data_IF_214646000239
#
_entry.id   IF_214646000239
#
_cell.length_a   1.000
_cell.length_b   1.000
_cell.length_c   1.000
_cell.angle_alpha   90.00
_cell.angle_beta   90.00
_cell.angle_gamma   90.00
#
_symmetry.space_group_name_H-M   'P 1'
#
loop_
_entity.id
_entity.type
_entity.pdbx_description
1 polymer ?
#
# COMPACT_ATOMS: atom_id res chain seq x y z
N UNK A 1 -43.32 94.85 -8.16
CA UNK A 1 -43.64 95.20 -8.86
C UNK A 1 -42.65 94.55 -10.47
N UNK A 2 -43.64 93.20 -10.87
CA UNK A 2 -43.80 93.16 -12.92
C UNK A 2 -42.44 93.16 -13.23
N UNK A 3 -41.79 92.17 -13.88
CA UNK A 3 -41.89 91.15 -14.47
C UNK A 3 -40.72 90.72 -15.40
N UNK A 4 -40.43 89.91 -16.05
CA UNK A 4 -40.18 89.64 -17.40
C UNK A 4 -38.56 89.37 -17.29
N UNK A 5 -37.70 88.59 -18.39
CA UNK A 5 -38.55 87.41 -19.00
C UNK A 5 -37.37 86.37 -19.80
N UNK A 6 -37.28 85.18 -19.61
CA UNK A 6 -36.87 84.90 -20.18
C UNK A 6 -36.20 85.00 -22.01
N UNK A 7 -35.32 84.62 -22.35
CA UNK A 7 -35.28 84.27 -23.87
C UNK A 7 -34.49 82.79 -24.32
N UNK A 8 -34.55 82.12 -25.07
CA UNK A 8 -34.30 80.23 -25.11
C UNK A 8 -33.11 81.04 -25.85
N UNK A 9 -31.83 79.80 -25.39
CA UNK A 9 -30.59 79.80 -26.43
C UNK A 9 -31.07 79.21 -27.55
N UNK A 10 -30.37 79.55 -28.49
CA UNK A 10 -30.17 78.69 -30.74
C UNK A 10 -28.64 78.21 -30.24
N UNK A 11 -28.64 77.21 -30.84
CA UNK A 11 -27.69 76.23 -31.46
C UNK A 11 -25.80 77.06 -31.23
N UNK A 12 -25.05 76.44 -30.62
CA UNK A 12 -23.80 76.70 -31.16
C UNK A 12 -22.83 75.29 -31.24
N UNK A 13 -22.76 75.38 -32.20
CA UNK A 13 -21.14 74.89 -32.57
C UNK A 13 -20.47 73.48 -32.13
N UNK A 14 -20.09 72.63 -32.63
CA UNK A 14 -18.88 71.72 -32.51
C UNK A 14 -18.22 72.39 -32.09
N UNK A 15 -17.61 71.86 -30.72
CA UNK A 15 -16.48 71.66 -29.77
C UNK A 15 -15.26 70.95 -29.95
N UNK A 16 -13.92 71.74 -30.10
CA UNK A 16 -12.67 70.59 -29.93
C UNK A 16 -11.90 69.56 -29.86
N UNK A 17 -11.32 69.02 -30.01
CA UNK A 17 -10.90 67.09 -29.53
C UNK A 17 -10.31 67.46 -27.44
N UNK A 18 -10.63 66.81 -26.87
CA UNK A 18 -10.28 66.39 -26.07
C UNK A 18 -9.16 65.22 -25.55
N UNK A 19 -8.62 65.43 -24.68
CA UNK A 19 -7.32 65.36 -24.40
C UNK A 19 -7.33 63.52 -24.84
N UNK A 20 -6.00 62.73 -24.68
CA UNK A 20 -5.62 61.35 -25.50
C UNK A 20 -5.74 60.55 -23.98
N UNK A 21 -6.76 60.17 -23.86
CA UNK A 21 -6.67 59.17 -22.79
C UNK A 21 -5.73 57.84 -23.38
N UNK A 22 -4.77 57.93 -22.03
CA UNK A 22 -3.57 57.09 -22.59
C UNK A 22 -4.54 55.82 -22.00
N UNK A 23 -4.57 54.87 -23.05
CA UNK A 23 -4.82 53.02 -23.06
C UNK A 23 -3.99 52.54 -21.85
N UNK A 24 -4.03 52.34 -20.69
CA UNK A 24 -3.88 51.63 -19.87
C UNK A 24 -3.71 50.11 -20.60
N UNK A 25 -2.44 49.50 -20.42
CA UNK A 25 -2.40 47.83 -21.00
C UNK A 25 -2.63 47.50 -19.58
N UNK A 26 -3.89 46.45 -19.64
CA UNK A 26 -3.71 45.70 -18.29
C UNK A 26 -2.80 45.28 -18.52
N UNK A 27 -1.56 44.64 -17.26
CA UNK A 27 -0.85 43.09 -17.66
C UNK A 27 -1.62 41.86 -18.06
N UNK A 28 -0.69 41.86 -19.07
CA UNK A 28 -1.09 40.43 -19.92
C UNK A 28 -0.87 39.42 -18.74
N UNK A 29 -1.76 38.36 -18.46
CA UNK A 29 -1.84 37.41 -17.61
C UNK A 29 -0.93 36.67 -18.76
N UNK A 30 0.41 36.59 -18.55
CA UNK A 30 1.09 35.32 -19.38
C UNK A 30 0.65 34.24 -18.65
N UNK A 31 -0.15 33.36 -19.49
CA UNK A 31 -0.49 32.60 -19.21
C UNK A 31 0.51 31.77 -19.23
N UNK A 32 1.27 30.37 -17.99
CA UNK A 32 1.83 29.69 -18.44
C UNK A 32 1.71 28.26 -19.34
N UNK A 33 2.11 28.51 -20.75
CA UNK A 33 1.69 27.35 -21.56
C UNK A 33 2.39 26.40 -21.31
N UNK A 34 1.14 25.37 -20.84
CA UNK A 34 1.32 23.91 -20.54
C UNK A 34 0.28 23.33 -20.45
N UNK A 35 -0.50 22.98 -21.24
CA UNK A 35 -1.08 21.71 -21.37
C UNK A 35 -0.08 20.56 -20.44
N UNK A 36 0.12 20.40 -19.54
CA UNK A 36 0.30 19.26 -18.48
C UNK A 36 -0.08 17.97 -19.08
N UNK A 37 0.60 17.49 -20.02
CA UNK A 37 -0.20 15.63 -20.68
C UNK A 37 -0.17 15.36 -18.96
N UNK A 38 -0.98 14.39 -18.92
CA UNK A 38 -1.30 13.65 -17.33
C UNK A 38 -0.41 12.52 -17.78
N UNK A 39 0.97 12.78 -16.96
CA UNK A 39 1.74 11.67 -17.00
C UNK A 39 1.27 9.83 -16.60
N UNK A 40 1.30 9.20 -17.77
CA UNK A 40 1.21 8.11 -17.71
C UNK A 40 1.82 7.23 -16.44
N UNK A 41 1.05 5.95 -15.84
CA UNK A 41 1.61 5.68 -14.62
C UNK A 41 2.36 4.76 -14.84
N UNK A 42 3.46 4.13 -14.44
CA UNK A 42 4.62 2.89 -14.94
C UNK A 42 3.51 1.57 -14.56
N UNK A 43 3.98 0.81 -15.80
CA UNK A 43 3.90 -0.57 -15.19
C UNK A 43 5.30 -1.50 -15.02
N UNK A 44 5.24 -2.10 -14.20
CA UNK A 44 6.38 -3.08 -13.53
C UNK A 44 6.30 -4.24 -14.56
N UNK A 45 7.53 -4.46 -14.76
CA UNK A 45 8.16 -5.59 -15.63
C UNK A 45 7.33 -6.35 -14.65
N UNK A 46 6.73 -8.33 -15.47
CA UNK A 46 6.73 -9.06 -14.38
C UNK A 46 7.86 -9.66 -14.19
N UNK A 47 8.86 -9.77 -13.52
CA UNK A 47 9.35 -10.54 -13.02
C UNK A 47 9.76 -12.23 -13.47
N UNK A 48 10.34 -12.67 -13.82
CA UNK A 48 10.66 -14.19 -14.07
C UNK A 48 10.84 -15.02 -12.52
N UNK A 49 11.40 -14.51 -11.76
CA UNK A 49 11.47 -14.62 -10.52
C UNK A 49 10.45 -15.42 -9.77
N UNK A 50 10.66 -16.42 -8.53
CA UNK A 50 9.26 -16.46 -7.96
C UNK A 50 8.61 -15.34 -6.75
N UNK A 51 7.06 -15.15 -6.64
CA UNK A 51 7.16 -14.65 -5.35
C UNK A 51 6.60 -15.27 -4.63
N UNK A 52 6.56 -15.01 -2.41
CA UNK A 52 6.06 -16.02 -1.80
C UNK A 52 4.75 -15.30 -1.00
N UNK A 53 4.21 -16.46 -0.81
CA UNK A 53 2.63 -15.75 0.19
C UNK A 53 2.28 -16.55 1.48
N UNK A 54 2.70 -16.46 2.73
CA UNK A 54 1.69 -17.20 3.60
C UNK A 54 0.88 -16.47 3.78
N UNK A 55 -0.15 -17.87 3.47
CA UNK A 55 -1.59 -18.24 2.63
C UNK A 55 -1.97 -19.06 4.14
N UNK A 56 -3.30 -19.52 4.13
CA UNK A 56 -4.42 -20.76 5.00
C UNK A 56 -3.96 -21.54 4.59
N UNK A 57 -3.69 -22.66 5.03
CA UNK A 57 -4.13 -24.08 4.55
C UNK A 57 -5.70 -24.28 4.68
N UNK A 58 -5.89 -25.16 3.59
CA UNK A 58 -4.68 -26.46 3.07
C UNK A 58 -4.22 -25.82 1.69
N UNK A 59 -4.89 -25.01 1.18
CA UNK A 59 -4.40 -23.97 -0.25
C UNK A 59 -3.64 -22.28 0.26
N UNK A 60 -2.75 -22.27 0.44
CA UNK A 60 -2.39 -20.67 0.05
C UNK A 60 -2.77 -19.91 -0.24
N UNK A 61 -2.54 -20.77 -1.99
CA UNK A 61 -2.98 -19.37 -2.87
C UNK A 61 -4.30 -19.40 -3.41
N UNK A 62 -5.56 -20.30 -2.53
CA UNK A 62 -6.97 -20.22 -2.38
C UNK A 62 -7.23 -18.89 -2.55
N UNK A 63 -8.10 -18.10 -3.28
CA UNK A 63 -8.34 -16.72 -3.42
C UNK A 63 -9.38 -16.23 -2.15
N UNK A 64 -8.92 -15.29 -1.54
CA UNK A 64 -10.38 -15.26 -0.10
C UNK A 64 -11.52 -15.42 -0.54
N UNK A 65 -12.36 -15.43 0.17
CA UNK A 65 -13.87 -15.42 0.24
C UNK A 65 -14.23 -13.92 -0.13
N UNK A 66 -15.31 -13.89 -1.10
CA UNK A 66 -15.25 -12.11 -1.73
C UNK A 66 -15.84 -11.64 0.10
N UNK A 67 -16.46 -12.26 1.01
CA UNK A 67 -17.30 -11.95 1.90
C UNK A 67 -16.27 -11.19 2.95
N UNK A 68 -14.77 -11.89 2.41
CA UNK A 68 -13.52 -11.35 3.74
C UNK A 68 -12.87 -10.49 3.24
N UNK A 69 -13.21 -10.02 1.44
CA UNK A 69 -12.52 -9.10 0.91
C UNK A 69 -12.59 -7.73 1.51
N UNK A 70 -11.78 -6.55 1.18
CA UNK A 70 -12.52 -5.42 1.62
C UNK A 70 -11.75 -4.67 2.92
N UNK A 71 -10.65 -5.63 3.54
CA UNK A 71 -9.87 -4.92 4.81
C UNK A 71 -8.94 -4.82 4.58
N UNK A 72 -7.92 -5.22 3.26
CA UNK A 72 -6.51 -5.09 3.11
C UNK A 72 -6.34 -3.62 2.38
N UNK A 73 -5.24 -3.54 2.49
CA UNK A 73 -4.85 -2.10 1.60
C UNK A 73 -5.04 -1.94 0.44
N UNK A 74 -4.92 -3.02 -0.32
CA UNK A 74 -5.30 -3.05 -1.89
C UNK A 74 -6.70 -3.40 -2.36
N UNK A 75 -7.84 -3.89 -1.60
CA UNK A 75 -8.71 -4.46 -1.11
C UNK A 75 -9.67 -3.33 -1.64
N UNK A 76 -11.11 -4.01 -2.70
CA UNK A 76 -11.77 -2.87 -2.52
C UNK A 76 -13.01 -2.92 -1.72
N UNK A 77 -13.19 -1.61 -1.02
CA UNK A 77 -14.07 -2.19 -0.27
C UNK A 77 -15.62 -2.58 -0.77
N UNK A 78 -15.86 -2.50 -1.96
CA UNK A 78 -17.51 -2.94 -2.85
C UNK A 78 -17.08 -4.12 -3.04
N UNK A 79 -15.97 -4.86 -2.98
CA UNK A 79 -15.73 -6.17 -3.36
C UNK A 79 -16.11 -6.56 -4.75
N UNK A 80 -15.37 -5.89 -5.17
CA UNK A 80 -15.90 -6.07 -6.99
C UNK A 80 -14.41 -7.25 -7.48
N UNK A 81 -13.41 -7.24 -6.90
CA UNK A 81 -12.52 -8.36 -7.03
C UNK A 81 -11.47 -8.76 -5.81
N UNK A 82 -11.26 -9.67 -6.01
CA UNK A 82 -10.65 -10.63 -4.72
C UNK A 82 -8.74 -10.34 -4.85
N UNK A 83 -8.01 -10.28 -3.74
CA UNK A 83 -6.50 -9.70 -3.53
C UNK A 83 -5.99 -10.79 -2.97
N UNK A 84 -5.02 -11.62 -4.09
CA UNK A 84 -3.74 -12.23 -3.45
C UNK A 84 -2.31 -11.38 -2.63
N UNK A 85 -2.33 -11.45 -1.03
CA UNK A 85 -0.66 -10.18 -0.84
C UNK A 85 0.39 -11.37 -0.88
N UNK A 86 1.35 -11.27 -2.04
CA UNK A 86 2.65 -11.83 -1.94
C UNK A 86 3.78 -10.75 -1.70
N UNK A 87 4.93 -11.70 -1.62
CA UNK A 87 6.17 -10.83 -1.85
C UNK A 87 7.43 -11.64 -2.11
N UNK A 88 8.04 -10.64 -3.53
CA UNK A 88 9.43 -11.36 -3.41
C UNK A 88 10.17 -12.20 -2.52
N UNK A 89 10.45 -11.35 -1.31
CA UNK A 89 11.11 -12.10 -0.18
C UNK A 89 10.37 -12.93 1.08
N UNK A 90 10.76 -14.11 1.41
CA UNK A 90 9.52 -15.09 2.23
C UNK A 90 9.96 -13.70 3.35
N UNK A 91 11.08 -13.32 3.91
CA UNK A 91 11.24 -12.32 4.84
C UNK A 91 9.68 -11.56 4.63
N UNK A 92 9.30 -10.79 4.02
CA UNK A 92 8.40 -10.04 3.62
C UNK A 92 7.19 -10.13 4.22
N UNK A 93 6.88 -11.47 3.57
CA UNK A 93 5.62 -12.52 3.85
C UNK A 93 5.64 -12.54 5.45
N UNK A 94 6.44 -12.90 6.19
CA UNK A 94 6.57 -13.30 7.62
C UNK A 94 6.23 -11.79 8.20
N UNK A 95 7.61 -10.85 8.13
CA UNK A 95 7.28 -9.42 8.19
C UNK A 95 5.59 -8.77 8.07
N UNK A 96 5.22 -9.02 7.37
CA UNK A 96 3.94 -8.46 7.16
C UNK A 96 2.62 -9.13 7.92
N UNK A 97 2.81 -10.50 7.87
CA UNK A 97 1.68 -11.13 8.08
C UNK A 97 1.63 -11.41 9.93
N UNK A 98 3.08 -11.00 10.55
CA UNK A 98 3.65 -10.90 12.00
C UNK A 98 3.37 -9.73 12.21
N UNK A 99 2.95 -8.36 11.77
CA UNK A 99 3.00 -7.33 12.06
C UNK A 99 2.14 -7.21 12.96
N UNK A 100 0.97 -7.55 12.48
CA UNK A 100 -0.22 -7.16 14.06
C UNK A 100 0.33 -7.82 15.41
N UNK A 101 1.14 -8.81 15.58
CA UNK A 101 1.38 -9.24 16.93
C UNK A 101 2.78 -8.10 17.18
N UNK A 102 3.14 -7.26 16.78
CA UNK A 102 4.22 -6.40 16.93
C UNK A 102 4.03 -5.62 18.55
N UNK A 103 4.81 -5.89 19.80
CA UNK A 103 4.44 -4.87 21.06
C UNK A 103 3.92 -3.85 20.70
N UNK A 104 2.95 -3.30 21.13
CA UNK A 104 1.95 -1.85 21.07
C UNK A 104 3.31 -0.68 21.63
N UNK A 105 3.12 0.55 21.08
CA UNK A 105 4.48 1.70 21.55
C UNK A 105 4.24 1.65 22.87
N UNK A 106 3.48 1.60 23.60
CA UNK A 106 2.93 1.64 25.13
C UNK A 106 3.85 0.76 26.03
N UNK A 107 3.64 -0.22 25.21
CA UNK A 107 4.21 -1.38 26.00
C UNK A 107 5.57 -1.40 25.88
N UNK A 108 6.28 -0.94 24.42
CA UNK A 108 7.67 -0.36 24.52
C UNK A 108 8.53 0.39 25.54
N UNK A 109 7.41 1.54 25.53
CA UNK A 109 7.87 2.78 26.29
C UNK A 109 8.04 2.14 27.79
N UNK A 110 7.00 1.42 27.99
CA UNK A 110 7.15 0.94 29.83
C UNK A 110 8.32 0.26 29.98
N UNK A 111 8.53 -0.76 29.14
CA UNK A 111 9.41 -1.78 29.36
C UNK A 111 11.22 -1.28 28.74
N UNK A 112 11.15 -0.37 27.87
CA UNK A 112 12.36 0.38 27.66
C UNK A 112 13.23 -0.36 26.29
N UNK A 113 13.27 -1.90 26.56
CA UNK A 113 14.25 -2.64 25.65
C UNK A 113 13.29 -3.65 24.77
N UNK A 114 13.00 -3.43 23.21
CA UNK A 114 12.59 -4.44 22.47
C UNK A 114 12.63 -5.92 22.75
N UNK A 115 13.91 -6.38 23.11
CA UNK A 115 14.85 -7.65 22.91
C UNK A 115 14.06 -7.94 24.16
N UNK A 116 13.38 -7.00 25.27
CA UNK A 116 12.79 -7.38 26.82
C UNK A 116 11.47 -7.88 26.11
N UNK A 117 10.46 -7.80 25.26
CA UNK A 117 9.31 -8.23 24.86
C UNK A 117 8.86 -8.91 23.93
N UNK A 118 7.96 -9.74 23.53
CA UNK A 118 7.84 -10.52 23.17
C UNK A 118 6.68 -11.02 22.41
N UNK A 119 6.24 -10.80 21.00
CA UNK A 119 4.91 -10.95 20.43
C UNK A 119 4.48 -12.75 21.09
N UNK A 120 3.33 -12.40 21.28
CA UNK A 120 2.59 -13.16 20.97
C UNK A 120 1.82 -14.42 19.97
N UNK A 121 1.92 -15.23 19.59
CA UNK A 121 1.40 -15.80 17.93
C UNK A 121 0.67 -17.11 18.59
N UNK A 122 -0.12 -17.27 18.74
CA UNK A 122 -1.11 -18.35 19.01
C UNK A 122 -0.11 -20.21 17.87
N UNK A 123 0.20 -20.98 18.46
CA UNK A 123 0.44 -21.88 17.99
C UNK A 123 -0.49 -22.45 16.64
N UNK A 124 -2.01 -22.59 17.01
CA UNK A 124 -3.01 -22.60 15.97
C UNK A 124 -3.04 -21.66 15.03
N UNK A 125 -2.69 -20.20 14.83
CA UNK A 125 -2.31 -19.32 13.95
C UNK A 125 -1.19 -19.96 13.18
N UNK A 126 0.03 -19.78 13.73
CA UNK A 126 0.78 -20.96 12.77
C UNK A 126 0.65 -22.06 12.05
N UNK A 127 -0.15 -22.97 12.24
CA UNK A 127 -0.13 -24.30 11.95
C UNK A 127 -1.56 -24.35 11.18
N UNK A 128 -2.22 -22.87 11.01
CA UNK A 128 -3.22 -22.70 10.24
C UNK A 128 -2.92 -22.12 8.55
N UNK A 129 -1.62 -21.97 8.81
CA UNK A 129 -0.59 -21.34 7.51
C UNK A 129 0.61 -22.10 6.70
N UNK A 130 0.56 -21.62 5.43
CA UNK A 130 1.84 -22.14 4.56
C UNK A 130 2.61 -21.44 3.76
N UNK A 131 3.52 -21.88 3.34
CA UNK A 131 4.23 -21.05 2.31
C UNK A 131 4.36 -21.59 1.21
N UNK A 132 3.39 -20.80 -0.02
CA UNK A 132 3.55 -21.33 -1.16
C UNK A 132 4.71 -20.31 -2.33
N UNK A 133 5.20 -21.07 -2.69
CA UNK A 133 6.23 -20.27 -4.26
C UNK A 133 5.31 -20.42 -5.50
N UNK A 134 4.82 -18.95 -6.19
CA UNK A 134 4.53 -19.26 -7.34
C UNK A 134 4.84 -18.10 -8.11
N UNK A 135 5.07 -18.49 -9.47
CA UNK A 135 4.99 -17.39 -10.84
C UNK A 135 3.72 -16.63 -10.99
N UNK A 136 3.95 -15.42 -11.26
CA UNK A 136 2.79 -14.74 -12.20
C UNK A 136 3.37 -14.85 -13.68
N UNK A 137 2.42 -14.76 -14.57
CA UNK A 137 1.95 -14.67 -15.70
C UNK A 137 2.28 -13.14 -16.31
N UNK A 138 2.56 -13.29 -17.44
CA UNK A 138 2.50 -12.21 -18.29
C UNK A 138 1.54 -10.73 -17.80
N UNK A 139 2.14 -9.56 -17.31
CA UNK A 139 0.62 -9.08 -17.18
C UNK A 139 0.58 -7.77 -16.66
N UNK A 140 -0.24 -6.36 -16.91
CA UNK A 140 0.01 -5.33 -16.52
C UNK A 140 -0.31 -4.82 -14.82
N UNK A 141 0.85 -4.23 -14.13
CA UNK A 141 1.42 -4.20 -12.98
C UNK A 141 1.54 -2.93 -12.64
N UNK A 142 0.50 -2.50 -12.03
CA UNK A 142 0.88 -0.92 -11.22
C UNK A 142 1.89 -0.97 -10.47
N UNK A 143 3.12 0.29 -10.85
CA UNK A 143 4.35 0.35 -9.76
C UNK A 143 4.22 1.40 -9.08
N UNK A 144 3.34 1.20 -7.68
CA UNK A 144 3.21 2.49 -6.95
C UNK A 144 5.00 3.00 -6.66
N UNK A 145 6.03 2.32 -6.62
CA UNK A 145 7.00 2.58 -6.18
C UNK A 145 7.55 3.35 -6.99
N UNK A 146 7.24 3.90 -8.24
CA UNK A 146 7.68 4.97 -9.62
C UNK A 146 7.29 6.22 -9.03
N UNK A 147 7.78 7.49 -9.12
CA UNK A 147 7.63 8.82 -8.95
C UNK A 147 6.27 8.82 -10.27
N UNK A 148 6.09 8.84 -11.52
CA UNK A 148 5.53 9.05 -12.52
C UNK A 148 4.32 7.97 -12.41
N UNK A 149 4.02 6.83 -11.62
CA UNK A 149 3.03 6.53 -11.01
C UNK A 149 2.18 7.21 -9.66
N UNK A 150 3.34 7.73 -8.73
CA UNK A 150 2.61 8.42 -7.83
C UNK A 150 1.89 9.83 -8.55
N UNK A 151 2.55 10.60 -9.45
CA UNK A 151 2.19 11.90 -10.22
C UNK A 151 1.24 11.66 -10.64
N UNK A 152 0.68 10.50 -11.89
CA UNK A 152 0.31 9.97 -12.20
C UNK A 152 -1.92 9.97 -11.35
N UNK A 153 -1.12 9.50 -10.19
CA UNK A 153 -2.57 9.24 -9.19
C UNK A 153 -2.61 10.18 -8.13
N UNK A 154 -1.85 11.33 -8.28
CA UNK A 154 -1.82 12.38 -7.79
C UNK A 154 -3.09 13.31 -8.90
N UNK A 155 -2.80 13.35 -10.25
CA UNK A 155 -3.66 14.03 -11.35
C UNK A 155 -4.89 13.08 -11.67
N UNK A 156 -4.83 11.52 -11.41
CA UNK A 156 -6.01 10.98 -11.14
C UNK A 156 -7.34 11.18 -9.98
N UNK A 157 -6.56 11.25 -8.97
CA UNK A 157 -7.53 11.83 -7.46
C UNK A 157 -7.64 13.16 -6.77
N UNK A 158 -6.69 14.10 -7.98
CA UNK A 158 -6.69 15.49 -7.11
C UNK A 158 -7.65 15.92 -6.69
N UNK A 159 -8.60 15.52 -7.29
CA UNK A 159 -10.40 16.14 -6.61
C UNK A 159 -11.07 15.91 -5.74
N UNK A 160 -10.16 14.37 -4.91
CA UNK A 160 -10.79 13.46 -4.10
C UNK A 160 -9.28 13.12 -2.70
N UNK A 161 -8.26 13.61 -3.16
CA UNK A 161 -7.64 13.76 -2.06
C UNK A 161 -7.25 13.93 -0.68
N UNK A 162 -8.25 15.04 -0.69
CA UNK A 162 -9.11 15.91 0.57
C UNK A 162 -9.59 15.08 1.26
N UNK A 163 -10.69 14.51 1.09
CA UNK A 163 -11.38 13.28 1.27
C UNK A 163 -10.84 12.13 2.22
N UNK A 164 -9.49 11.89 1.41
CA UNK A 164 -8.90 10.69 1.82
C UNK A 164 -8.04 11.72 3.03
N UNK A 165 -8.15 12.54 3.00
CA UNK A 165 -6.64 13.28 4.58
C UNK A 165 -5.37 13.71 4.20
N UNK A 166 -5.16 13.18 2.69
CA UNK A 166 -4.01 13.62 2.14
C UNK A 166 -3.79 14.78 1.67
N UNK A 167 -2.79 15.41 2.50
CA UNK A 167 -2.05 17.20 1.40
C UNK A 167 -1.07 16.12 0.45
N UNK A 168 -0.64 15.05 -0.06
CA UNK A 168 -0.73 14.45 -1.13
C UNK A 168 -0.27 13.72 -1.52
N UNK A 169 -0.22 13.19 -2.86
CA UNK A 169 0.44 11.22 -3.50
C UNK A 169 1.65 11.33 -3.12
N UNK A 170 2.34 11.02 -2.15
CA UNK A 170 3.92 10.26 -1.80
C UNK A 170 3.93 8.83 -0.88
N UNK A 171 4.51 8.80 -0.82
CA UNK A 171 5.33 6.94 0.12
C UNK A 171 4.10 7.41 1.30
N UNK A 172 4.12 8.40 2.10
CA UNK A 172 3.19 8.46 3.35
C UNK A 172 1.81 7.93 2.64
N UNK A 173 1.05 8.31 2.08
CA UNK A 173 -0.17 8.44 1.59
C UNK A 173 -0.13 6.60 0.97
N UNK A 174 0.95 6.38 0.56
CA UNK A 174 1.08 4.48 0.61
C UNK A 174 0.87 3.72 1.82
N UNK A 175 2.27 3.77 1.98
CA UNK A 175 2.32 3.11 3.37
C UNK A 175 1.54 3.26 5.07
N UNK A 176 0.81 4.50 4.70
CA UNK A 176 0.15 5.37 6.29
C UNK A 176 -0.42 4.09 6.69
N UNK A 177 -1.40 4.23 7.83
CA UNK A 177 -2.79 3.66 8.51
C UNK A 177 -3.82 4.28 7.84
N UNK A 178 -4.23 4.70 6.73
CA UNK A 178 -5.59 5.26 6.68
C UNK A 178 -5.47 4.04 5.07
N UNK A 179 -6.57 3.71 4.70
CA UNK A 179 -6.92 2.46 3.82
C UNK A 179 -7.37 3.14 2.21
N UNK A 180 -8.55 4.15 2.74
CA UNK A 180 -9.14 4.49 1.52
C UNK A 180 -8.80 4.66 0.49
N UNK A 181 -7.37 5.75 0.41
CA UNK A 181 -6.56 5.90 -1.12
C UNK A 181 -6.16 4.73 -1.53
N UNK A 182 -5.34 4.19 -0.81
CA UNK A 182 -4.82 3.09 -1.42
C UNK A 182 -5.97 1.61 -2.09
N UNK A 183 -7.00 1.70 -1.30
CA UNK A 183 -8.53 1.01 -1.93
C UNK A 183 -8.84 1.53 -3.04
N UNK A 184 -8.91 3.21 -3.16
CA UNK A 184 -9.30 3.58 -4.58
C UNK A 184 -8.40 3.25 -5.28
N UNK A 185 -7.20 3.23 -5.03
CA UNK A 185 -6.12 3.18 -6.34
C UNK A 185 -6.35 1.69 -6.91
N UNK A 186 -6.50 0.33 -6.15
CA UNK A 186 -6.77 -0.65 -6.59
C UNK A 186 -7.80 -0.53 -7.22
N UNK A 187 -9.08 -0.22 -6.97
CA UNK A 187 -10.20 -0.30 -7.86
C UNK A 187 -9.77 0.41 -8.99
N UNK A 188 -9.66 1.62 -8.77
CA UNK A 188 -9.03 2.33 -10.08
C UNK A 188 -8.21 1.20 -11.16
N UNK A 189 -6.63 0.80 -10.84
CA UNK A 189 -6.21 -0.20 -11.20
C UNK A 189 -6.94 -1.29 -11.82
N UNK A 190 -7.44 -1.97 -11.35
CA UNK A 190 -8.82 -2.94 -11.51
C UNK A 190 -9.45 -2.43 -12.89
N UNK A 191 -9.89 -1.49 -12.44
CA UNK A 191 -10.98 -0.71 -14.04
C UNK A 191 -10.60 -0.82 -14.60
N UNK A 192 -9.04 -0.04 -14.79
CA UNK A 192 -8.59 -0.10 -16.12
C UNK A 192 -7.50 -0.92 -16.57
N UNK A 193 -7.66 -2.51 -15.71
CA UNK A 193 -6.98 -3.59 -17.04
C UNK A 193 -6.16 -3.70 -16.00
N UNK A 194 -5.18 -3.20 -14.94
CA UNK A 194 -4.38 -3.72 -14.19
C UNK A 194 -4.63 -5.27 -13.55
N UNK A 195 -4.05 -5.85 -13.53
CA UNK A 195 -3.46 -7.02 -12.35
C UNK A 195 -3.05 -7.80 -11.55
N UNK A 196 -2.58 -6.30 -10.73
CA UNK A 196 -2.34 -6.26 -9.65
C UNK A 196 -1.52 -5.04 -9.48
N UNK A 197 -0.56 -5.09 -8.17
CA UNK A 197 -0.11 -3.22 -7.91
C UNK A 197 1.34 -3.71 -7.11
N UNK A 198 2.39 -3.75 -7.79
CA UNK A 198 3.61 -3.34 -7.13
C UNK A 198 4.16 -2.52 -6.20
N UNK A 199 4.11 -2.88 -4.58
CA UNK A 199 4.73 -1.45 -3.95
C UNK A 199 6.10 -1.85 -2.79
N UNK A 200 6.08 -1.17 -1.86
CA UNK A 200 7.44 -0.96 -1.02
C UNK A 200 6.34 -2.04 0.18
N UNK A 201 6.84 -2.77 1.19
CA UNK A 201 6.34 -2.78 2.64
C UNK A 201 6.72 -1.45 3.34
N UNK A 202 5.53 -1.61 4.13
CA UNK A 202 5.57 -0.29 5.29
C UNK A 202 6.73 -0.78 5.98
N UNK A 203 7.43 -1.81 6.40
CA UNK A 203 8.25 -2.42 7.36
C UNK A 203 9.81 -2.11 6.26
N UNK A 204 9.77 -2.42 5.92
CA UNK A 204 11.63 -2.49 5.00
C UNK A 204 11.01 -1.46 3.52
N UNK A 205 11.65 -0.73 3.36
CA UNK A 205 11.47 -0.37 1.70
C UNK A 205 12.31 -1.51 0.71
N UNK A 206 13.28 -2.10 1.31
CA UNK A 206 13.55 -2.84 0.03
C UNK A 206 12.94 -4.18 -0.14
N UNK A 207 11.61 -4.20 0.80
CA UNK A 207 10.61 -5.65 0.96
C UNK A 207 9.85 -5.01 -0.20
N UNK A 208 9.90 -5.92 -1.54
CA UNK A 208 8.93 -5.84 -2.84
C UNK A 208 7.82 -6.65 -2.53
N UNK A 209 6.36 -5.73 -1.90
CA UNK A 209 5.12 -6.93 -2.07
C UNK A 209 4.24 -6.63 -3.67
N UNK A 210 3.54 -7.24 -3.38
CA UNK A 210 2.47 -7.31 -4.47
C UNK A 210 1.48 -7.82 -4.13
N UNK A 211 0.13 -6.94 -4.37
CA UNK A 211 -1.13 -6.79 -4.23
C UNK A 211 -1.54 -7.47 -5.77
N UNK A 212 -2.63 -9.09 -5.62
CA UNK A 212 -2.68 -9.70 -6.79
C UNK A 212 -4.22 -9.64 -6.88
N UNK A 213 -4.64 -9.18 -8.21
CA UNK A 213 -5.64 -9.11 -8.03
C UNK A 213 -6.45 -10.26 -8.68
N UNK A 214 -7.62 -11.35 -8.88
CA UNK A 214 -8.34 -12.15 -9.09
C UNK A 214 -8.49 -12.16 -11.02
N UNK A 215 -8.02 -11.47 -11.59
CA UNK A 215 -8.15 -11.31 -13.03
C UNK A 215 -6.53 -12.01 -13.53
N UNK A 216 -5.81 -12.27 -12.31
CA UNK A 216 -4.19 -12.56 -12.60
C UNK A 216 -4.17 -13.74 -12.70
N UNK A 217 -3.38 -14.16 -13.76
CA UNK A 217 -2.61 -15.37 -13.78
C UNK A 217 -1.68 -16.00 -12.81
N UNK A 218 -1.67 -16.88 -12.34
CA UNK A 218 -0.51 -17.62 -11.57
C UNK A 218 -0.28 -18.87 -11.45
N UNK A 219 0.95 -19.40 -11.62
CA UNK A 219 1.51 -20.44 -11.53
C UNK A 219 2.11 -21.18 -10.45
N UNK A 220 1.81 -22.26 -9.99
CA UNK A 220 2.68 -22.67 -8.91
C UNK A 220 3.95 -23.20 -9.23
N UNK A 221 4.76 -22.48 -8.43
CA UNK A 221 6.57 -22.79 -8.67
C UNK A 221 6.40 -24.32 -7.93
N UNK A 222 7.50 -25.56 -8.59
CA UNK A 222 7.06 -26.69 -8.45
C UNK A 222 7.45 -27.46 -7.05
N UNK A 223 7.76 -26.34 -6.05
CA UNK A 223 7.90 -26.71 -4.90
C UNK A 223 6.51 -26.75 -3.72
N UNK A 224 6.78 -28.25 -3.44
CA UNK A 224 5.91 -28.51 -2.25
C UNK A 224 5.76 -27.37 -1.64
N UNK A 225 4.30 -26.98 -0.70
CA UNK A 225 3.71 -26.12 0.00
C UNK A 225 4.80 -27.14 1.28
N UNK A 226 5.59 -26.13 1.63
CA UNK A 226 6.93 -26.42 2.52
C UNK A 226 5.64 -25.52 3.93
N UNK A 227 5.68 -26.68 5.17
CA UNK A 227 5.20 -25.88 6.74
C UNK A 227 6.25 -24.49 6.57
N UNK A 228 5.47 -23.43 6.73
CA UNK A 228 6.40 -21.88 7.47
C UNK A 228 7.39 -23.21 8.58
N UNK A 229 8.48 -22.86 8.44
CA UNK A 229 9.47 -23.30 9.59
C UNK A 229 9.63 -21.94 10.26
N UNK A 230 8.21 -21.76 11.15
CA UNK A 230 8.67 -21.05 12.14
C UNK A 230 9.25 -21.51 13.49
N UNK A 231 10.06 -21.04 14.01
CA UNK A 231 10.80 -21.19 15.45
C UNK A 231 9.75 -20.86 16.36
N UNK A 232 9.20 -21.78 17.35
CA UNK A 232 8.61 -20.93 18.61
C UNK A 232 9.43 -21.20 19.50
N UNK A 233 9.84 -20.10 20.30
CA UNK A 233 10.47 -20.28 21.74
C UNK A 233 9.06 -21.03 22.62
N UNK A 234 9.91 -22.04 23.58
CA UNK A 234 9.15 -22.39 24.26
C UNK A 234 9.50 -21.90 25.70
N UNK A 235 8.27 -20.82 26.25
CA UNK A 235 8.58 -19.86 27.43
C UNK A 235 9.54 -20.58 28.60
N UNK A 236 9.07 -22.48 28.79
CA UNK A 236 9.51 -23.14 30.06
C UNK A 236 10.90 -23.49 29.44
N UNK A 237 11.60 -23.58 28.26
CA UNK A 237 12.83 -23.98 27.92
C UNK A 237 13.53 -23.31 26.91
N UNK A 238 14.59 -22.28 27.96
CA UNK A 238 15.67 -21.29 27.00
C UNK A 238 16.28 -21.83 25.95
N UNK A 239 16.20 -23.05 25.30
CA UNK A 239 17.02 -24.03 24.18
C UNK A 239 15.86 -23.62 22.92
N UNK A 240 16.82 -23.17 21.81
CA UNK A 240 16.35 -23.12 20.22
C UNK A 240 15.93 -24.29 19.85
N UNK A 241 14.68 -24.94 19.75
CA UNK A 241 14.87 -25.76 19.06
C UNK A 241 15.39 -25.81 17.08
N UNK A 242 16.55 -26.49 16.82
CA UNK A 242 16.70 -26.50 15.62
C UNK A 242 15.81 -27.73 14.99
N UNK A 243 15.33 -28.25 13.82
CA UNK A 243 14.39 -29.06 12.93
C UNK A 243 15.70 -30.47 12.96
N UNK A 244 16.85 -30.49 13.07
CA UNK A 244 17.57 -31.10 12.35
C UNK A 244 18.31 -31.85 13.20
N UNK A 245 17.83 -32.35 14.57
CA UNK A 245 17.92 -33.28 15.64
C UNK A 245 17.02 -34.17 16.26
N UNK A 246 16.86 -35.11 15.48
CA UNK A 246 16.07 -36.69 15.59
C UNK A 246 15.02 -36.37 15.70
N UNK A 247 14.40 -37.74 15.76
CA UNK A 247 12.69 -37.92 14.63
C UNK A 247 11.97 -38.01 15.50
N UNK A 248 10.45 -37.63 14.95
CA UNK A 248 9.27 -38.20 14.95
C UNK A 248 8.34 -37.50 16.32
N UNK A 249 7.50 -36.97 16.44
CA UNK A 249 6.60 -36.48 17.27
C UNK A 249 6.73 -35.75 18.67
N UNK A 250 7.33 -34.36 17.82
CA UNK A 250 6.93 -32.97 19.02
C UNK A 250 6.06 -31.90 18.38
N UNK A 251 4.79 -32.25 17.75
CA UNK A 251 3.85 -31.64 16.88
C UNK A 251 2.51 -32.15 17.77
N UNK A 252 2.43 -32.83 19.06
CA UNK A 252 1.53 -33.42 19.76
C UNK A 252 2.30 -32.77 21.48
N UNK A 253 0.37 -32.39 21.27
CA UNK A 253 0.51 -31.49 22.46
C UNK A 253 1.26 -30.30 22.96
N UNK A 254 0.95 -29.39 22.22
CA UNK A 254 0.46 -27.96 22.92
C UNK A 254 -0.76 -28.01 23.46
N UNK A 255 -1.42 -27.66 24.46
CA UNK A 255 -2.52 -27.21 24.23
C UNK A 255 -3.17 -26.20 23.90
N UNK A 256 -4.57 -25.82 23.48
CA UNK A 256 -4.81 -24.76 22.57
C UNK A 256 -4.92 -23.60 23.30
N UNK A 257 -4.44 -23.53 25.03
CA UNK A 257 -4.03 -22.48 25.58
C UNK A 257 -2.89 -21.67 25.98
N UNK A 258 -1.74 -23.01 25.30
CA UNK A 258 -0.25 -22.20 24.74
C UNK A 258 0.21 -21.06 23.94
N UNK A 259 0.47 -19.84 24.84
CA UNK A 259 0.91 -19.05 24.45
C UNK A 259 2.21 -19.01 23.41
N UNK A 260 2.49 -19.04 21.81
CA UNK A 260 3.74 -19.43 21.53
C UNK A 260 4.59 -17.47 21.29
N UNK A 261 5.72 -18.34 21.53
CA UNK A 261 6.72 -16.98 21.36
C UNK A 261 7.11 -17.09 19.58
N UNK A 262 7.06 -16.42 18.60
CA UNK A 262 7.45 -16.61 17.64
C UNK A 262 8.87 -15.55 16.98
N UNK A 263 9.87 -16.71 16.56
CA UNK A 263 10.97 -16.06 16.40
C UNK A 263 11.65 -16.09 15.03
N UNK A 264 11.23 -15.77 14.11
CA UNK A 264 11.57 -16.07 12.94
C UNK A 264 13.06 -16.60 12.25
N UNK A 265 13.28 -17.42 12.13
CA UNK A 265 14.88 -18.08 11.61
C UNK A 265 14.66 -18.67 10.29
N UNK A 266 15.11 -17.62 9.49
CA UNK A 266 15.52 -17.52 8.01
C UNK A 266 16.94 -17.90 7.84
N UNK A 267 16.99 -18.82 6.42
CA UNK A 267 18.50 -19.11 6.17
C UNK A 267 19.25 -17.44 5.73
N UNK A 268 20.64 -17.48 6.67
CA UNK A 268 21.56 -16.78 7.10
C UNK A 268 21.01 -15.22 6.85
N UNK A 269 20.74 -14.68 5.74
CA UNK A 269 20.89 -13.40 5.41
C UNK A 269 19.50 -12.73 6.03
N UNK A 270 18.44 -13.52 6.21
CA UNK A 270 16.77 -13.02 6.97
C UNK A 270 16.29 -13.17 8.29
N UNK A 271 17.13 -13.89 8.94
CA UNK A 271 17.14 -14.18 10.27
C UNK A 271 17.95 -12.57 10.89
N UNK A 272 18.43 -11.83 10.67
CA UNK A 272 18.80 -10.78 10.48
C UNK A 272 17.87 -9.49 10.66
N UNK A 273 16.94 -9.73 10.09
CA UNK A 273 15.92 -8.42 9.46
C UNK A 273 14.88 -9.02 10.25
N UNK A 274 14.43 -9.93 10.57
CA UNK A 274 13.45 -10.35 11.77
C UNK A 274 13.48 -9.73 12.95
N UNK A 275 15.15 -10.55 13.48
CA UNK A 275 15.00 -9.59 14.93
C UNK A 275 15.30 -8.54 14.57
N UNK A 276 15.51 -7.21 13.54
CA UNK A 276 15.35 -5.92 13.89
C UNK A 276 14.07 -5.41 13.94
N UNK A 277 13.04 -6.18 13.58
CA UNK A 277 11.65 -5.84 13.20
C UNK A 277 11.17 -6.31 14.65
N UNK A 278 11.92 -7.12 15.40
CA UNK A 278 11.07 -7.73 16.84
C UNK A 278 11.75 -7.14 18.32
#
# INVERSE_FOLDING_TARGET
>A
MVPRHEPRPRRSSAGAPGPRATRERRPGRAGIPGSVRPRQPRSARTPRTLVYRLGRLPDPLEWPPLESAGSGRFDDPARRFRVLYAARQRAACFAETLATFRPSLELLAETGDPADIVGAVSAGFLRSRGVAAFHRRAGRWLDIRQLETLAALRSAFGSTLHEFGLTDVDLSGVCGPQRMFTQSVAAWAYEHGYHGIVYASRLGATFECWAIFDNAAIETGNTASEPADVYVRCPACPTWFVPSCAPTRVFARLPPSAVAIAAVRTKEATAHYLRALW
#
